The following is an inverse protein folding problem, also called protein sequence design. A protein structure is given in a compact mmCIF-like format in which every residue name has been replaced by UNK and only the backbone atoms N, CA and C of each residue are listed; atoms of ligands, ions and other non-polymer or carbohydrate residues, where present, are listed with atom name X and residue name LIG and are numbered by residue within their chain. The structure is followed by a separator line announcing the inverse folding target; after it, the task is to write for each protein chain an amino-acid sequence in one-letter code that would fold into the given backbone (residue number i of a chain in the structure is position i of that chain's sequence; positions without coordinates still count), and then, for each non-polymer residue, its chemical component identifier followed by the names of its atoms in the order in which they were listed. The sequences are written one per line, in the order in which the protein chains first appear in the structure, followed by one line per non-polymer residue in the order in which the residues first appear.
data_IF_000445269671
#
_entry.id   IF_000445269671
#
_cell.length_a   1.000
_cell.length_b   1.000
_cell.length_c   1.000
_cell.angle_alpha   90.00
_cell.angle_beta   90.00
_cell.angle_gamma   90.00
#
_symmetry.space_group_name_H-M   'P 1'
#
loop_
_entity.id
_entity.type
_entity.pdbx_description
1 polymer ?
#
# COMPACT_ATOMS: atom_id res chain seq x y z
N UNK A 1 -48.00 -3.63 5.79
CA UNK A 1 -47.80 -1.92 6.25
C UNK A 1 -46.70 -1.44 5.96
N UNK A 2 -46.53 -1.20 4.63
CA UNK A 2 -45.40 0.03 3.58
C UNK A 2 -45.52 1.03 4.73
N UNK A 3 -44.66 0.89 5.55
CA UNK A 3 -44.91 2.56 6.07
C UNK A 3 -43.93 3.55 5.06
N UNK A 4 -44.95 4.49 4.79
CA UNK A 4 -44.39 5.83 3.37
C UNK A 4 -43.27 6.90 4.55
N UNK A 5 -42.28 6.32 4.37
CA UNK A 5 -40.84 7.16 4.78
C UNK A 5 -41.08 8.95 3.93
N UNK A 6 -41.81 9.55 5.13
CA UNK A 6 -42.08 10.98 4.09
C UNK A 6 -40.72 11.56 3.22
N UNK A 7 -41.34 12.07 2.61
CA UNK A 7 -40.35 12.66 1.58
C UNK A 7 -39.54 13.43 2.25
N UNK A 8 -38.14 13.88 2.41
CA UNK A 8 -37.32 14.38 2.53
C UNK A 8 -36.73 15.03 1.52
N UNK A 9 -36.61 16.30 1.30
CA UNK A 9 -35.63 17.20 0.55
C UNK A 9 -34.71 18.07 1.18
N UNK A 10 -33.17 18.21 1.14
CA UNK A 10 -32.29 18.95 1.53
C UNK A 10 -31.87 19.83 0.64
N UNK A 11 -31.80 21.30 0.67
CA UNK A 11 -30.86 22.09 0.10
C UNK A 11 -29.22 22.19 0.06
N UNK A 12 -28.64 21.90 -1.26
CA UNK A 12 -27.39 22.13 -1.10
C UNK A 12 -26.29 23.30 -0.38
N UNK A 13 -27.49 24.39 -0.27
CA UNK A 13 -27.04 25.60 0.68
C UNK A 13 -26.55 25.33 1.63
N UNK A 14 -27.86 24.15 2.53
CA UNK A 14 -27.95 23.64 3.74
C UNK A 14 -26.55 22.46 4.67
N UNK A 15 -25.92 22.45 3.09
CA UNK A 15 -24.77 21.03 3.58
C UNK A 15 -23.36 21.55 3.95
N UNK A 16 -22.59 21.33 4.63
CA UNK A 16 -21.68 22.59 4.84
C UNK A 16 -20.70 21.54 3.65
N UNK A 17 -19.57 22.44 3.12
CA UNK A 17 -18.62 21.84 2.51
C UNK A 17 -17.30 20.77 3.36
N UNK A 18 -17.19 19.95 3.31
CA UNK A 18 -16.02 18.97 3.56
C UNK A 18 -14.75 18.96 2.80
N UNK A 19 -13.67 18.80 3.55
CA UNK A 19 -12.28 18.37 2.76
C UNK A 19 -12.13 17.16 2.57
N UNK A 20 -11.78 16.09 1.79
CA UNK A 20 -11.26 14.71 1.77
C UNK A 20 -9.91 14.42 2.79
N UNK A 21 -10.22 13.94 3.76
CA UNK A 21 -9.40 13.52 4.26
C UNK A 21 -8.75 12.34 3.81
N UNK A 22 -7.23 11.92 3.92
CA UNK A 22 -6.44 11.13 3.72
C UNK A 22 -5.77 10.18 4.81
N UNK A 23 -6.12 8.96 4.18
CA UNK A 23 -5.10 8.29 4.89
C UNK A 23 -3.69 8.57 4.66
N UNK A 24 -3.58 8.05 3.50
CA UNK A 24 -2.17 8.44 2.37
C UNK A 24 -2.53 9.24 0.81
N UNK A 25 -2.14 10.61 0.96
CA UNK A 25 -2.56 11.21 0.11
C UNK A 25 -1.32 10.88 -1.24
N UNK A 26 -2.23 10.76 -2.97
CA UNK A 26 -3.38 10.67 -2.70
C UNK A 26 -3.79 9.61 -3.17
N UNK A 27 -3.83 8.43 -2.27
CA UNK A 27 -3.50 6.56 -3.03
C UNK A 27 -5.00 6.41 -1.79
N UNK A 28 -5.21 6.49 -0.96
CA UNK A 28 -5.87 6.10 0.40
C UNK A 28 -6.61 6.94 1.07
N UNK A 29 -8.03 7.15 0.82
CA UNK A 29 -8.86 8.24 1.33
C UNK A 29 -9.29 7.56 2.64
N UNK A 30 -9.74 8.37 3.64
CA UNK A 30 -9.69 7.82 4.95
C UNK A 30 -11.77 7.78 4.38
N UNK A 31 -12.68 6.77 4.77
CA UNK A 31 -14.00 7.03 4.65
C UNK A 31 -14.20 6.62 3.72
N UNK A 32 -13.39 5.93 2.53
CA UNK A 32 -13.65 5.64 1.52
C UNK A 32 -13.13 4.41 0.91
N UNK A 33 -13.53 3.75 -0.19
CA UNK A 33 -13.14 2.50 -0.80
C UNK A 33 -11.86 2.91 -1.53
N UNK A 34 -11.23 1.97 -1.44
CA UNK A 34 -9.75 1.86 -1.95
C UNK A 34 -9.50 0.17 -2.68
N UNK A 35 -9.55 -0.01 -3.93
CA UNK A 35 -8.94 -1.39 -4.48
C UNK A 35 -7.36 -1.44 -4.41
N UNK A 36 -7.26 -2.53 -4.36
CA UNK A 36 -5.07 -2.76 -4.64
C UNK A 36 -5.89 -4.19 -5.40
N UNK A 37 -4.94 -4.13 -6.58
CA UNK A 37 -5.36 -5.59 -7.21
C UNK A 37 -3.66 -5.77 -8.05
N UNK A 38 -3.73 -6.78 -9.13
CA UNK A 38 -2.68 -7.14 -9.67
C UNK A 38 -2.67 -9.30 -9.65
N UNK A 39 -1.82 -9.33 -10.45
CA UNK A 39 -1.86 -10.92 -10.43
C UNK A 39 -1.59 -11.65 -9.42
N UNK A 40 -1.66 -13.37 -9.12
CA UNK A 40 -1.19 -13.87 -8.06
C UNK A 40 0.45 -13.50 -8.16
N UNK A 41 1.51 -13.33 -6.45
CA UNK A 41 2.80 -13.65 -7.10
C UNK A 41 3.12 -12.01 -6.94
N UNK A 42 2.32 -10.78 -7.31
CA UNK A 42 2.62 -9.59 -7.88
C UNK A 42 3.11 -8.78 -6.36
N UNK A 43 3.10 -9.53 -5.24
CA UNK A 43 3.38 -8.42 -4.03
C UNK A 43 2.34 -7.54 -3.27
N UNK A 44 1.27 -7.80 -3.73
CA UNK A 44 -0.03 -6.95 -2.62
C UNK A 44 0.11 -7.04 -1.95
N UNK A 45 0.06 -8.59 -0.83
CA UNK A 45 0.20 -8.80 0.29
C UNK A 45 1.29 -8.40 0.76
N UNK A 46 2.32 -8.37 0.16
CA UNK A 46 3.46 -7.89 0.58
C UNK A 46 4.24 -6.13 1.25
N UNK A 47 2.93 -5.12 -0.17
CA UNK A 47 2.93 -3.54 -0.26
C UNK A 47 1.87 -3.53 0.93
N UNK A 48 0.64 -3.90 1.21
CA UNK A 48 -0.09 -3.55 2.36
C UNK A 48 0.27 -3.74 3.77
N UNK A 49 1.08 -4.42 3.85
CA UNK A 49 2.21 -5.11 5.44
C UNK A 49 2.63 -3.77 5.34
N UNK A 50 3.34 -3.80 4.60
CA UNK A 50 4.78 -2.52 4.53
C UNK A 50 4.03 -1.10 4.63
N UNK A 51 3.01 -1.00 4.29
CA UNK A 51 2.39 0.05 4.41
C UNK A 51 1.40 -0.10 6.40
N UNK A 52 1.12 -1.07 6.69
CA UNK A 52 0.63 -1.56 8.21
C UNK A 52 1.66 -0.93 8.92
N UNK A 53 2.60 -1.52 8.75
CA UNK A 53 4.04 -1.67 9.66
C UNK A 53 4.58 0.44 9.79
N UNK A 54 4.14 0.87 8.53
CA UNK A 54 4.56 2.21 8.69
C UNK A 54 3.05 2.96 9.16
N UNK A 55 1.64 2.79 9.28
CA UNK A 55 1.01 3.50 9.99
C UNK A 55 1.09 2.80 11.49
N UNK A 56 0.88 1.52 11.80
CA UNK A 56 1.00 1.37 13.42
C UNK A 56 2.46 2.22 13.95
N UNK A 57 3.44 2.59 13.42
CA UNK A 57 4.99 2.89 13.83
C UNK A 57 4.19 4.40 13.78
N UNK A 58 3.64 5.15 13.14
CA UNK A 58 3.13 6.71 12.86
C UNK A 58 4.35 6.96 11.54
N UNK A 59 5.00 6.50 10.99
CA UNK A 59 6.48 6.63 10.19
C UNK A 59 5.49 7.01 8.86
N UNK A 60 6.13 8.20 8.44
CA UNK A 60 5.92 8.65 7.16
C UNK A 60 5.65 7.57 6.09
N UNK A 61 4.45 7.49 5.23
CA UNK A 61 4.47 6.74 3.92
C UNK A 61 5.33 7.62 2.79
N UNK A 62 5.70 6.59 1.65
CA UNK A 62 6.18 7.54 1.06
C UNK A 62 5.87 8.86 0.36
N UNK A 63 6.51 9.99 0.13
CA UNK A 63 6.08 11.44 0.00
C UNK A 63 5.10 12.29 0.87
N UNK A 64 4.63 11.45 1.81
CA UNK A 64 4.34 12.62 3.09
C UNK A 64 5.51 12.78 3.80
N UNK A 65 4.82 14.23 4.76
CA UNK A 65 6.45 14.96 4.76
C UNK A 65 6.33 15.01 6.33
N UNK A 66 5.14 14.54 7.04
CA UNK A 66 5.14 14.49 8.62
C UNK A 66 4.52 12.77 8.92
N UNK A 67 5.41 12.55 9.84
CA UNK A 67 5.05 11.23 10.38
C UNK A 67 3.25 11.22 11.07
N UNK A 68 2.56 10.21 11.58
CA UNK A 68 1.17 10.17 11.63
C UNK A 68 1.26 9.69 13.20
N UNK A 69 0.43 9.93 14.19
CA UNK A 69 0.02 9.45 14.99
C UNK A 69 -0.12 7.98 14.95
N UNK A 70 1.04 6.75 15.71
CA UNK A 70 0.68 5.71 15.32
C UNK A 70 -1.28 4.97 15.73
N UNK A 71 -1.47 4.68 14.56
CA UNK A 71 -2.53 3.98 13.65
C UNK A 71 -2.79 2.25 14.19
N UNK A 72 -4.07 2.43 15.03
CA UNK A 72 -4.54 0.88 15.01
C UNK A 72 -5.62 0.63 13.34
N UNK A 73 -4.97 -0.51 13.07
CA UNK A 73 -4.92 -1.22 11.64
C UNK A 73 -6.16 -2.34 11.84
N UNK A 74 -7.66 -2.94 11.52
CA UNK A 74 -7.67 -4.28 10.94
C UNK A 74 -7.41 -4.79 9.64
N UNK A 75 -7.04 -6.14 9.84
CA UNK A 75 -6.32 -6.88 8.62
C UNK A 75 -6.97 -8.29 8.83
N UNK A 76 -7.82 -8.40 7.84
CA UNK A 76 -8.67 -10.08 7.43
C UNK A 76 -8.31 -10.13 6.07
N UNK A 77 -7.94 -11.95 6.35
CA UNK A 77 -6.97 -12.85 5.40
C UNK A 77 -8.03 -14.39 5.62
N UNK A 78 -8.17 -14.27 4.01
CA UNK A 78 -9.20 -15.74 3.89
C UNK A 78 -8.04 -17.13 3.31
N UNK A 79 -7.03 -16.54 3.01
CA UNK A 79 -6.10 -17.18 1.95
C UNK A 79 -4.73 -17.72 3.02
N UNK A 80 -4.01 -16.25 3.67
CA UNK A 80 -3.03 -16.69 4.28
C UNK A 80 -3.10 -17.11 5.86
N UNK A 81 -2.62 -17.86 6.37
CA UNK A 81 -2.45 -18.49 7.85
C UNK A 81 -1.89 -17.31 8.62
N UNK A 82 -2.39 -16.64 9.77
CA UNK A 82 -1.96 -15.74 11.03
C UNK A 82 -0.82 -15.77 11.57
N UNK A 83 -0.33 -16.91 11.96
CA UNK A 83 0.52 -17.28 12.79
C UNK A 83 1.88 -18.23 12.00
N UNK A 84 1.74 -18.48 11.02
CA UNK A 84 2.69 -18.76 10.04
C UNK A 84 3.28 -18.08 9.22
N UNK A 85 2.28 -17.15 8.32
CA UNK A 85 2.41 -16.15 7.70
C UNK A 85 2.32 -14.58 7.41
N UNK A 86 1.17 -14.04 8.24
CA UNK A 86 0.64 -12.76 8.43
C UNK A 86 1.61 -11.79 9.08
N UNK A 87 2.11 -12.73 10.61
CA UNK A 87 2.52 -12.37 11.86
C UNK A 87 4.22 -12.40 11.25
N UNK A 88 4.42 -13.37 10.92
CA UNK A 88 6.39 -13.41 10.39
C UNK A 88 6.27 -11.93 9.52
N UNK A 89 5.96 -11.85 8.26
CA UNK A 89 5.77 -10.52 7.45
C UNK A 89 5.53 -9.38 8.18
N UNK A 90 4.95 -9.30 9.06
CA UNK A 90 4.49 -8.17 9.94
C UNK A 90 5.76 -7.86 10.40
N UNK A 91 6.45 -8.71 11.29
CA UNK A 91 7.45 -8.47 12.35
C UNK A 91 8.53 -8.31 11.31
N UNK A 92 8.48 -9.20 10.37
CA UNK A 92 9.63 -8.59 9.31
C UNK A 92 9.60 -6.99 8.82
N UNK A 93 8.34 -6.91 8.52
CA UNK A 93 8.54 -5.40 8.19
C UNK A 93 8.14 -3.76 9.20
N UNK A 94 8.98 -4.71 10.39
CA UNK A 94 8.71 -3.90 11.81
C UNK A 94 7.30 -2.98 11.86
N UNK A 95 6.17 -4.23 11.68
CA UNK A 95 4.71 -3.06 12.24
C UNK A 95 5.07 -3.57 13.95
N UNK A 96 4.28 -2.54 14.71
CA UNK A 96 3.85 -2.74 16.01
C UNK A 96 2.43 -3.65 15.99
N UNK A 97 2.83 -4.97 15.98
CA UNK A 97 1.39 -5.71 15.94
C UNK A 97 0.59 -5.84 17.11
N UNK A 98 0.90 -4.89 18.15
CA UNK A 98 -0.09 -4.64 19.36
C UNK A 98 -1.07 -3.80 18.21
N UNK A 99 -0.89 -3.21 17.27
CA UNK A 99 -2.03 -2.38 17.12
C UNK A 99 -2.57 -3.21 15.54
N UNK A 100 -2.12 -4.43 15.37
CA UNK A 100 -2.59 -4.75 13.73
C UNK A 100 -3.30 -5.75 14.74
N UNK A 101 -5.03 -5.61 14.21
CA UNK A 101 -6.03 -6.33 14.99
C UNK A 101 -6.59 -7.64 13.87
N UNK A 102 -7.26 -8.35 14.13
CA UNK A 102 -8.31 -9.29 13.13
C UNK A 102 -9.32 -9.69 14.13
N UNK A 103 -10.34 -9.45 13.28
CA UNK A 103 -12.06 -10.46 13.99
C UNK A 103 -11.82 -11.82 14.00
N UNK A 104 -11.95 -12.20 14.89
CA UNK A 104 -12.10 -13.82 15.04
C UNK A 104 -13.37 -13.80 14.41
N UNK A 105 -13.02 -15.21 13.21
CA UNK A 105 -14.82 -15.45 12.89
C UNK A 105 -14.99 -16.10 13.24
N UNK A 106 -14.37 -17.11 14.41
CA UNK A 106 -15.08 -18.22 15.17
C UNK A 106 -16.01 -19.50 14.42
N UNK A 107 -17.54 -19.47 14.59
CA UNK A 107 -18.39 -20.19 14.02
C UNK A 107 -18.78 -19.81 12.73
N UNK A 108 -18.67 -18.53 12.36
CA UNK A 108 -19.57 -17.44 11.45
C UNK A 108 -18.89 -16.68 10.58
N UNK A 109 -18.38 -17.61 9.29
CA UNK A 109 -17.68 -16.17 8.73
C UNK A 109 -18.15 -14.97 8.47
N UNK A 110 -17.28 -14.18 7.91
CA UNK A 110 -17.17 -12.71 8.04
C UNK A 110 -17.87 -12.22 6.27
N UNK A 111 -18.65 -11.49 6.03
CA UNK A 111 -18.75 -10.68 5.06
C UNK A 111 -19.01 -9.38 4.71
N UNK A 112 -18.35 -8.67 3.13
CA UNK A 112 -18.91 -6.87 3.85
C UNK A 112 -19.76 -6.59 3.97
N UNK A 113 -20.75 -6.99 4.35
CA UNK A 113 -22.44 -6.46 4.90
C UNK A 113 -22.17 -6.84 6.41
N UNK A 114 -21.47 -7.88 7.20
CA UNK A 114 -21.53 -7.93 8.34
C UNK A 114 -21.34 -6.97 9.79
N UNK A 115 -21.88 -6.88 10.36
CA UNK A 115 -22.25 -5.92 11.55
C UNK A 115 -20.56 -5.91 12.37
N UNK A 116 -20.02 -6.92 12.50
CA UNK A 116 -18.95 -6.77 12.96
C UNK A 116 -17.64 -5.97 12.38
N UNK A 117 -18.05 -5.66 11.36
CA UNK A 117 -16.79 -4.96 10.58
C UNK A 117 -16.67 -3.55 11.39
N UNK A 118 -17.99 -2.50 11.17
CA UNK A 118 -18.20 -1.38 11.87
C UNK A 118 -18.20 -1.48 12.90
N UNK A 119 -18.61 -2.61 14.28
CA UNK A 119 -18.05 -2.83 15.49
C UNK A 119 -16.93 -2.72 15.82
N UNK A 120 -16.09 -3.39 15.54
CA UNK A 120 -14.47 -4.16 15.18
C UNK A 120 -13.76 -2.75 15.04
N UNK A 121 -14.38 -1.40 14.47
CA UNK A 121 -13.70 -0.47 13.96
C UNK A 121 -14.27 0.35 15.20
N UNK A 122 -15.06 0.41 15.55
CA UNK A 122 -15.75 1.34 16.51
C UNK A 122 -14.87 1.54 17.85
N UNK A 123 -14.91 -0.15 18.16
CA UNK A 123 -14.29 -0.31 19.38
C UNK A 123 -12.44 -0.32 19.43
N UNK A 124 -11.95 -0.14 18.19
CA UNK A 124 -10.29 -0.16 18.34
C UNK A 124 -9.90 1.38 17.78
N UNK A 125 -10.82 2.25 17.38
CA UNK A 125 -10.52 3.15 16.44
C UNK A 125 -9.80 3.34 15.58
N UNK A 126 -9.96 1.79 14.70
CA UNK A 126 -8.85 1.23 13.68
C UNK A 126 -9.46 2.85 12.56
N UNK A 127 -8.17 3.05 11.72
CA UNK A 127 -8.34 3.81 10.83
C UNK A 127 -8.33 3.35 9.00
N UNK A 128 -7.41 1.94 9.17
CA UNK A 128 -7.68 1.20 8.04
C UNK A 128 -8.10 0.25 8.16
N UNK A 129 -9.22 -0.51 7.58
CA UNK A 129 -9.65 -2.30 7.28
C UNK A 129 -8.84 -2.62 6.03
N UNK A 130 -8.45 -3.62 5.72
CA UNK A 130 -7.78 -4.58 4.71
C UNK A 130 -8.47 -6.15 4.70
N UNK A 131 -8.85 -6.25 3.52
CA UNK A 131 -9.81 -7.53 3.51
C UNK A 131 -9.03 -8.25 2.38
N UNK A 132 -8.61 -9.50 2.56
CA UNK A 132 -7.55 -9.93 1.65
C UNK A 132 -7.82 -11.36 1.68
N UNK A 133 -8.55 -12.12 0.43
CA UNK A 133 -9.21 -11.39 -0.65
C UNK A 133 -10.70 -10.99 -0.75
N UNK A 134 -10.73 -10.17 -1.15
CA UNK A 134 -12.23 -9.44 -1.18
C UNK A 134 -13.09 -10.31 -1.89
N UNK A 135 -13.02 -11.47 -2.67
CA UNK A 135 -13.53 -12.68 -2.89
C UNK A 135 -14.13 -13.55 -1.66
N UNK A 136 -13.24 -13.55 -0.82
CA UNK A 136 -13.33 -14.71 0.38
C UNK A 136 -14.65 -13.77 1.05
N UNK A 137 -15.36 -12.79 1.27
CA UNK A 137 -15.98 -11.95 1.86
C UNK A 137 -17.18 -11.31 1.40
N UNK A 138 -17.25 -11.70 0.22
CA UNK A 138 -18.61 -11.50 -0.92
C UNK A 138 -20.06 -12.12 -0.42
N UNK A 139 -19.69 -13.48 0.79
CA UNK A 139 -20.71 -14.20 0.73
C UNK A 139 -21.34 -15.30 -0.54
N UNK A 140 -21.41 -16.62 0.10
CA UNK A 140 -22.05 -17.52 -1.15
C UNK A 140 -23.35 -17.29 -2.16
N UNK A 141 -23.99 -15.94 -1.38
CA UNK A 141 -25.20 -15.82 -2.20
C UNK A 141 -24.52 -14.24 -2.92
N UNK A 142 -23.64 -13.70 -3.48
CA UNK A 142 -23.64 -13.03 -4.32
C UNK A 142 -22.40 -13.44 -5.27
N UNK A 143 -23.05 -13.27 -6.55
CA UNK A 143 -22.39 -13.59 -7.82
C UNK A 143 -21.38 -12.31 -8.14
N UNK A 144 -20.01 -12.10 -8.11
CA UNK A 144 -19.16 -11.49 -8.26
C UNK A 144 -18.89 -10.94 -9.75
N UNK A 145 -19.69 -11.56 -10.71
CA UNK A 145 -19.61 -11.16 -12.53
C UNK A 145 -20.91 -10.10 -12.10
N UNK A 146 -21.97 -10.52 -11.42
CA UNK A 146 -23.31 -9.86 -11.27
C UNK A 146 -23.36 -8.17 -10.61
N UNK A 147 -23.34 -7.47 -11.85
CA UNK A 147 -23.47 -5.45 -11.11
C UNK A 147 -24.63 -5.98 -9.77
N UNK A 148 -26.10 -6.46 -10.06
CA UNK A 148 -27.13 -6.07 -9.69
C UNK A 148 -27.18 -6.37 -8.02
N UNK A 149 -25.95 -7.74 -8.00
CA UNK A 149 -25.68 -8.88 -6.37
C UNK A 149 -24.39 -7.54 -5.83
N UNK A 150 -23.34 -7.24 -6.78
CA UNK A 150 -22.09 -6.59 -6.31
C UNK A 150 -22.36 -5.01 -5.61
N UNK A 151 -23.42 -4.38 -6.18
CA UNK A 151 -23.70 -3.18 -6.13
C UNK A 151 -24.09 -3.07 -4.51
N UNK A 152 -25.23 -3.70 -4.34
CA UNK A 152 -25.86 -3.34 -2.97
C UNK A 152 -24.87 -3.60 -1.61
N UNK A 153 -23.93 -4.43 -1.96
CA UNK A 153 -23.03 -4.87 -0.87
C UNK A 153 -21.79 -4.36 -0.85
N UNK A 154 -21.25 -3.20 -2.04
CA UNK A 154 -20.34 -2.41 -1.86
C UNK A 154 -20.78 -0.98 -1.47
N UNK A 155 -22.20 -0.64 -1.49
CA UNK A 155 -22.80 0.66 -1.23
C UNK A 155 -22.83 0.37 0.12
N UNK A 156 -23.13 -0.96 0.78
CA UNK A 156 -23.15 -1.02 2.35
C UNK A 156 -21.48 -0.95 3.22
N UNK A 157 -21.00 -1.28 2.32
CA UNK A 157 -19.64 -0.98 2.94
C UNK A 157 -18.60 0.51 2.64
N UNK A 158 -19.69 0.90 1.75
CA UNK A 158 -19.08 2.79 1.19
C UNK A 158 -19.59 3.30 2.57
N UNK A 159 -20.80 3.32 2.69
CA UNK A 159 -21.53 3.72 3.98
C UNK A 159 -21.03 3.64 5.47
N UNK A 160 -20.48 2.00 5.60
CA UNK A 160 -20.22 2.32 6.77
C UNK A 160 -18.48 2.69 6.87
N UNK A 161 -17.67 2.73 5.90
CA UNK A 161 -16.21 3.46 5.64
C UNK A 161 -16.65 4.81 5.61
N UNK A 162 -18.32 5.57 5.53
CA UNK A 162 -18.07 6.73 5.72
C UNK A 162 -18.22 7.36 7.13
N UNK A 163 -19.15 6.48 7.46
CA UNK A 163 -20.27 7.05 9.52
C UNK A 163 -18.30 6.41 10.24
N UNK A 164 -17.79 6.05 9.70
CA UNK A 164 -16.46 5.45 10.59
C UNK A 164 -15.66 6.02 10.20
N UNK A 165 -15.25 6.88 9.29
CA UNK A 165 -13.84 7.72 8.95
C UNK A 165 -12.96 7.15 8.44
N UNK A 166 -13.17 5.76 8.53
CA UNK A 166 -12.16 4.62 8.07
C UNK A 166 -12.18 4.26 7.16
N UNK A 167 -10.70 4.00 6.42
CA UNK A 167 -10.11 3.00 5.43
C UNK A 167 -9.97 2.20 4.57
N UNK A 168 -11.07 1.93 3.83
CA UNK A 168 -11.38 0.44 3.03
C UNK A 168 -10.25 0.05 2.23
N UNK A 169 -9.67 -1.15 2.38
CA UNK A 169 -8.84 -1.61 1.13
C UNK A 169 -9.42 -2.69 0.74
N UNK A 170 -9.75 -3.09 -0.46
CA UNK A 170 -10.33 -4.31 -0.96
C UNK A 170 -9.24 -4.93 -1.93
N UNK A 171 -8.23 -6.10 -1.46
CA UNK A 171 -7.57 -6.64 -2.25
C UNK A 171 -8.32 -7.78 -3.51
N UNK A 172 -7.93 -7.76 -4.14
CA UNK A 172 -8.31 -8.75 -4.94
C UNK A 172 -7.40 -8.79 -6.48
N UNK A 173 -7.68 -10.06 -7.14
CA UNK A 173 -6.65 -10.99 -7.89
C UNK A 173 -7.79 -10.07 -9.51
N UNK A 174 -6.30 -9.83 -10.55
CA UNK A 174 -7.13 -9.53 -12.06
C UNK A 174 -7.17 -10.48 -12.49
N UNK A 175 -8.24 -10.74 -13.24
CA UNK A 175 -8.44 -11.57 -14.25
C UNK A 175 -7.23 -11.79 -15.39
N UNK A 176 -6.83 -12.99 -16.10
CA UNK A 176 -6.18 -13.21 -16.78
C UNK A 176 -6.18 -12.80 -18.11
N UNK A 177 -7.96 -12.43 -18.21
CA UNK A 177 -8.24 -11.55 -19.97
C UNK A 177 -6.87 -11.13 -20.71
N UNK A 178 -5.86 -11.89 -21.90
CA UNK A 178 -4.81 -11.45 -22.70
C UNK A 178 -5.73 -10.05 -23.32
N UNK A 179 -5.04 -8.43 -23.98
CA UNK A 179 -6.05 -8.02 -24.38
C UNK A 179 -7.07 -7.04 -24.30
N UNK A 180 -7.69 -7.18 -23.14
CA UNK A 180 -8.35 -6.13 -22.57
C UNK A 180 -7.65 -4.72 -22.26
N UNK A 181 -8.58 -3.99 -22.49
CA UNK A 181 -7.75 -2.48 -21.90
C UNK A 181 -7.61 -2.31 -20.09
N UNK A 182 -6.70 -1.81 -19.64
CA UNK A 182 -6.60 -1.63 -18.32
C UNK A 182 -8.08 -1.82 -17.28
N UNK A 183 -9.24 -0.71 -17.42
CA UNK A 183 -10.42 -0.97 -16.85
C UNK A 183 -11.24 -2.05 -17.34
N UNK A 184 -10.62 -3.17 -18.07
CA UNK A 184 -11.56 -4.03 -18.34
C UNK A 184 -11.05 -5.64 -17.49
N UNK A 185 -9.27 -5.49 -17.44
CA UNK A 185 -9.17 -6.31 -16.69
C UNK A 185 -8.87 -6.54 -14.81
N UNK A 186 -10.12 -5.62 -14.50
CA UNK A 186 -10.22 -5.59 -13.25
C UNK A 186 -11.14 -7.01 -12.55
N UNK A 187 -11.06 -6.67 -11.39
CA UNK A 187 -11.67 -7.68 -10.54
C UNK A 187 -13.32 -8.05 -10.73
N UNK A 188 -14.18 -9.19 -11.77
CA UNK A 188 -15.21 -9.71 -11.89
C UNK A 188 -16.32 -8.56 -12.35
N UNK A 189 -16.82 -8.08 -11.82
CA UNK A 189 -17.57 -6.68 -12.33
C UNK A 189 -17.19 -5.65 -12.32
N UNK A 190 -17.19 -4.83 -13.52
CA UNK A 190 -16.43 -3.28 -13.39
C UNK A 190 -17.55 -2.17 -12.15
N UNK A 191 -18.48 -2.86 -11.52
CA UNK A 191 -18.80 -2.54 -10.24
C UNK A 191 -17.91 -2.55 -9.13
N UNK A 192 -17.14 -3.10 -8.85
CA UNK A 192 -15.77 -2.92 -8.33
C UNK A 192 -15.10 -1.44 -8.30
N UNK A 193 -14.60 -1.55 -9.91
CA UNK A 193 -14.03 -0.44 -9.95
C UNK A 193 -15.03 0.56 -9.76
N UNK A 194 -15.95 1.11 -10.38
CA UNK A 194 -16.69 1.98 -9.89
C UNK A 194 -16.96 2.44 -8.78
N UNK A 195 -17.43 1.60 -7.64
CA UNK A 195 -17.45 1.67 -6.20
C UNK A 195 -16.70 2.28 -5.48
N UNK A 196 -15.53 1.89 -5.68
CA UNK A 196 -13.84 2.33 -5.22
C UNK A 196 -13.63 4.05 -5.53
N UNK A 197 -13.26 4.65 -5.09
CA UNK A 197 -12.74 5.99 -5.20
C UNK A 197 -11.00 6.36 -5.74
N UNK A 198 -9.90 5.40 -5.01
CA UNK A 198 -8.83 4.90 -5.63
C UNK A 198 -9.03 3.42 -6.18
N UNK A 199 -8.19 3.24 -7.05
CA UNK A 199 -7.98 1.88 -7.60
C UNK A 199 -6.70 1.64 -8.20
N UNK A 200 -5.98 1.05 -6.86
CA UNK A 200 -4.19 0.45 -7.05
C UNK A 200 -3.82 -0.66 -8.08
N UNK A 201 -2.96 -0.73 -9.12
CA UNK A 201 -2.57 -2.02 -9.63
C UNK A 201 -1.10 -2.38 -9.18
N UNK A 202 -0.92 -3.77 -8.86
CA UNK A 202 0.35 -3.91 -8.47
C UNK A 202 1.16 -4.62 -9.38
N UNK A 203 2.33 -4.71 -9.95
CA UNK A 203 2.74 -5.64 -10.83
C UNK A 203 4.44 -5.44 -11.11
N UNK A 204 4.73 -6.05 -11.78
CA UNK A 204 5.88 -5.93 -11.87
C UNK A 204 6.49 -6.21 -13.66
N UNK A 205 7.34 -5.26 -13.98
CA UNK A 205 8.17 -4.84 -15.41
C UNK A 205 8.65 -6.25 -15.65
N UNK A 206 9.44 -6.61 -16.95
CA UNK A 206 9.80 -7.82 -17.25
C UNK A 206 11.33 -7.63 -17.17
N UNK A 207 11.70 -6.63 -17.14
CA UNK A 207 13.24 -5.78 -16.60
C UNK A 207 13.75 -6.61 -15.75
N UNK A 208 13.07 -7.02 -14.30
CA UNK A 208 13.90 -7.51 -13.45
C UNK A 208 12.59 -8.02 -11.87
N UNK A 209 13.16 -8.95 -11.70
CA UNK A 209 12.46 -9.90 -10.96
C UNK A 209 11.81 -9.88 -9.54
N UNK A 210 12.60 -8.52 -8.35
CA UNK A 210 13.03 -8.40 -7.82
C UNK A 210 11.99 -6.66 -7.36
N UNK A 211 11.61 -6.27 -8.34
CA UNK A 211 11.31 -4.74 -8.34
C UNK A 211 9.90 -5.13 -8.95
N UNK A 212 9.14 -4.25 -8.17
CA UNK A 212 7.45 -4.20 -8.33
C UNK A 212 7.17 -2.47 -8.29
N UNK A 213 6.05 -2.37 -8.90
CA UNK A 213 5.64 -1.18 -9.18
C UNK A 213 4.11 -1.05 -8.69
N UNK A 214 3.57 -0.06 -8.05
CA UNK A 214 1.99 0.33 -7.73
C UNK A 214 1.85 1.68 -8.78
N UNK A 215 1.11 1.51 -9.49
CA UNK A 215 0.39 2.17 -10.10
C UNK A 215 -1.25 2.89 -9.97
N UNK A 216 -1.29 4.01 -10.01
CA UNK A 216 -2.80 4.22 -9.50
C UNK A 216 -3.78 4.44 -11.27
N UNK A 217 -4.66 3.66 -11.25
CA UNK A 217 -5.33 3.13 -12.27
C UNK A 217 -7.07 4.01 -12.17
N UNK A 218 -7.36 4.45 -10.88
CA UNK A 218 -8.59 5.31 -10.81
C UNK A 218 -7.96 6.48 -9.38
N UNK A 219 -8.57 7.87 -9.64
CA UNK A 219 -8.61 8.65 -8.49
C UNK A 219 -9.79 9.80 -8.78
N UNK A 220 -10.86 9.94 -8.02
CA UNK A 220 -12.17 10.26 -8.27
C UNK A 220 -12.24 11.46 -7.21
N UNK A 221 -11.11 11.72 -6.35
CA UNK A 221 -11.06 12.64 -5.47
C UNK A 221 -10.10 13.70 -5.61
N UNK A 222 -8.85 13.29 -6.38
CA UNK A 222 -7.73 14.44 -6.47
C UNK A 222 -6.96 13.77 -7.88
N UNK A 223 -5.77 14.37 -8.88
CA UNK A 223 -5.58 14.00 -9.26
C UNK A 223 -4.73 12.62 -8.85
N UNK A 224 -4.46 11.59 -10.18
CA UNK A 224 -3.54 10.56 -10.06
C UNK A 224 -2.22 10.83 -9.31
N UNK A 225 -1.80 10.30 -8.32
CA UNK A 225 -0.81 9.81 -7.66
C UNK A 225 0.19 9.27 -8.75
N UNK A 226 1.97 9.94 -8.38
CA UNK A 226 3.13 8.92 -9.35
C UNK A 226 3.26 7.32 -8.91
N UNK A 227 3.66 6.75 -9.98
CA UNK A 227 3.44 4.99 -9.52
C UNK A 227 4.60 5.05 -8.31
N UNK A 228 4.55 4.27 -7.79
CA UNK A 228 5.60 4.12 -6.31
C UNK A 228 6.34 2.12 -6.67
N UNK A 229 7.81 2.23 -6.98
CA UNK A 229 8.33 1.36 -7.17
C UNK A 229 8.70 1.02 -5.77
N UNK A 230 8.93 -0.45 -5.28
CA UNK A 230 9.23 -1.32 -4.35
C UNK A 230 9.93 -2.60 -4.62
N UNK A 231 11.34 -2.81 -4.15
CA UNK A 231 11.69 -4.13 -4.22
C UNK A 231 11.34 -5.38 -2.77
N UNK A 232 11.37 -6.29 -3.48
CA UNK A 232 10.60 -7.52 -3.12
C UNK A 232 12.45 -8.44 -2.56
N UNK A 233 13.08 -8.57 -1.71
CA UNK A 233 14.43 -8.92 -1.54
C UNK A 233 14.24 -10.01 -0.69
N UNK A 234 14.89 -11.05 -1.42
CA UNK A 234 14.87 -12.88 -0.54
C UNK A 234 15.71 -12.22 0.56
N UNK A 235 16.78 -11.56 0.88
CA UNK A 235 17.68 -11.13 2.21
C UNK A 235 16.92 -9.96 2.65
N UNK A 236 16.37 -9.27 2.08
CA UNK A 236 16.21 -7.88 2.58
C UNK A 236 14.78 -7.31 3.31
N UNK A 237 13.94 -8.06 2.75
CA UNK A 237 12.40 -8.03 2.77
C UNK A 237 12.40 -6.62 2.31
N UNK A 238 11.02 -6.11 2.18
CA UNK A 238 10.59 -5.38 1.33
C UNK A 238 11.19 -3.47 1.55
N UNK A 239 11.30 -3.21 0.25
CA UNK A 239 12.39 -2.09 0.25
C UNK A 239 11.36 -0.91 -0.70
N UNK A 240 11.08 0.34 -0.21
CA UNK A 240 10.75 1.46 -1.08
C UNK A 240 11.57 2.11 -1.75
N UNK A 241 11.31 1.85 -3.06
CA UNK A 241 12.41 2.75 -3.95
C UNK A 241 11.93 4.14 -5.06
N UNK A 242 10.93 4.71 -4.04
CA UNK A 242 10.55 5.87 -4.35
C UNK A 242 9.44 5.93 -5.51
N UNK A 243 9.41 7.41 -5.96
CA UNK A 243 8.86 7.24 -7.50
C UNK A 243 9.45 7.19 -8.36
N UNK A 244 8.39 6.54 -9.60
CA UNK A 244 8.80 6.20 -10.83
C UNK A 244 7.60 6.74 -11.79
N UNK A 245 8.66 6.89 -12.86
CA UNK A 245 7.26 7.19 -14.50
C UNK A 245 6.83 6.11 -15.14
N UNK A 246 6.69 5.03 -14.57
CA UNK A 246 5.73 3.82 -15.21
C UNK A 246 4.26 3.96 -15.23
N UNK A 247 3.55 3.14 -16.03
CA UNK A 247 1.95 3.82 -16.27
C UNK A 247 1.71 2.18 -15.89
N UNK A 248 0.37 2.50 -15.58
CA UNK A 248 -0.29 1.26 -15.52
C UNK A 248 -0.29 0.00 -16.91
N UNK A 249 -0.44 0.75 -17.75
CA UNK A 249 -0.03 0.04 -19.07
C UNK A 249 1.33 -0.66 -18.93
N UNK A 250 2.40 -0.16 -18.49
CA UNK A 250 3.43 -0.54 -18.60
C UNK A 250 3.45 -1.75 -17.11
N UNK A 251 2.58 -1.75 -16.28
CA UNK A 251 2.81 -2.93 -15.82
C UNK A 251 1.97 -3.92 -16.09
N UNK A 252 1.02 -3.78 -16.80
CA UNK A 252 0.04 -4.87 -17.52
C UNK A 252 0.85 -5.58 -18.33
N UNK A 253 1.54 -4.57 -19.36
CA UNK A 253 1.80 -5.24 -20.57
C UNK A 253 3.13 -5.87 -20.11
N UNK A 254 3.67 -5.62 -19.23
CA UNK A 254 5.55 -5.80 -18.04
C UNK A 254 6.18 -5.20 -19.17
N UNK A 255 6.16 -4.06 -19.77
CA UNK A 255 6.89 -3.45 -20.78
C UNK A 255 7.78 -1.88 -20.11
N UNK A 256 9.15 -1.62 -20.30
CA UNK A 256 9.22 -0.31 -19.77
C UNK A 256 10.41 -0.68 -18.92
N UNK A 257 11.46 0.20 -18.61
CA UNK A 257 12.33 0.41 -17.70
C UNK A 257 11.89 1.71 -16.61
N UNK A 258 12.10 1.13 -14.95
CA UNK A 258 12.02 1.88 -14.18
C UNK A 258 13.90 2.36 -13.38
N UNK A 259 13.76 3.23 -13.71
CA UNK A 259 14.76 3.92 -12.92
C UNK A 259 13.97 5.04 -11.56
N UNK A 260 14.37 4.80 -10.53
CA UNK A 260 13.69 6.15 -10.00
C UNK A 260 15.16 6.96 -9.03
N UNK A 261 14.96 7.92 -8.34
CA UNK A 261 15.58 8.72 -7.40
C UNK A 261 16.65 7.71 -6.25
N UNK A 262 15.84 7.01 -5.69
CA UNK A 262 16.59 6.25 -4.91
C UNK A 262 17.63 5.51 -5.58
N UNK A 263 17.18 4.19 -6.80
CA UNK A 263 17.88 4.03 -7.57
C UNK A 263 19.08 4.37 -7.70
N UNK A 264 18.98 5.62 -8.40
CA UNK A 264 20.06 6.17 -9.07
C UNK A 264 21.16 6.40 -7.87
N UNK A 265 20.59 6.92 -6.09
CA UNK A 265 21.29 7.45 -5.15
C UNK A 265 21.65 6.10 -4.82
N UNK A 266 21.05 4.97 -4.64
CA UNK A 266 21.75 3.62 -4.67
C UNK A 266 23.18 3.11 -5.01
N UNK A 267 23.26 3.74 -6.56
CA UNK A 267 24.51 3.16 -7.46
C UNK A 267 25.20 4.27 -7.24
N UNK A 268 25.05 5.92 -6.98
CA UNK A 268 26.02 6.51 -6.45
C UNK A 268 26.79 6.53 -5.36
N UNK A 269 26.14 6.00 -4.23
CA UNK A 269 26.68 5.85 -3.08
C UNK A 269 27.52 4.47 -2.87
N UNK A 270 27.11 3.75 -4.07
CA UNK A 270 28.10 2.27 -4.09
C UNK A 270 29.03 3.00 -5.03
N UNK A 271 29.32 3.69 -6.08
CA UNK A 271 30.54 3.90 -6.30
C UNK A 271 31.39 4.77 -5.65
N UNK A 272 30.30 5.60 -4.77
CA UNK A 272 31.19 7.05 -3.69
C UNK A 272 32.10 6.35 -2.61
N UNK A 273 31.39 5.45 -2.03
CA UNK A 273 31.56 4.83 -0.57
C UNK A 273 32.15 3.93 -0.76
N UNK A 274 33.28 3.55 -1.63
CA UNK A 274 34.12 2.31 -1.85
C UNK A 274 35.49 2.63 -0.82
N UNK A 275 35.78 3.82 0.15
CA UNK A 275 35.91 3.98 1.16
C UNK A 275 34.61 4.90 2.27
N UNK A 276 35.01 5.12 3.57
CA UNK A 276 34.90 5.74 4.45
C UNK A 276 34.44 7.04 3.88
N UNK A 277 33.65 8.29 4.26
CA UNK A 277 33.39 9.45 3.48
C UNK A 277 33.00 10.62 4.55
N UNK A 278 33.07 11.74 4.77
CA UNK A 278 32.21 12.43 5.60
C UNK A 278 30.81 12.54 4.95
N UNK A 279 29.68 12.59 5.76
CA UNK A 279 28.30 12.78 5.63
C UNK A 279 28.11 13.64 5.21
N UNK A 280 29.02 15.20 4.97
CA UNK A 280 28.91 16.11 4.56
C UNK A 280 29.00 16.17 2.95
N UNK A 281 30.68 15.31 2.51
CA UNK A 281 30.01 15.00 1.25
C UNK A 281 29.28 14.28 0.61
N UNK A 282 29.08 13.68 1.55
CA UNK A 282 27.30 12.90 0.70
C UNK A 282 26.11 13.65 0.60
N UNK A 283 25.90 14.15 1.82
CA UNK A 283 25.06 15.08 1.19
C UNK A 283 24.96 16.25 0.12
N UNK A 284 26.05 16.61 0.00
CA UNK A 284 26.76 17.47 -1.15
C UNK A 284 26.43 16.93 -2.26
N UNK A 285 27.18 15.75 -2.65
CA UNK A 285 26.71 14.86 -3.73
C UNK A 285 24.93 14.64 -4.16
N UNK A 286 24.56 13.99 -3.12
CA UNK A 286 22.88 14.30 -3.15
C UNK A 286 22.32 15.69 -3.94
N UNK A 287 22.65 16.49 -3.64
CA UNK A 287 22.44 18.26 -3.20
C UNK A 287 22.73 18.36 -4.75
N UNK A 288 24.15 17.96 -5.32
CA UNK A 288 24.23 17.98 -6.82
C UNK A 288 23.42 17.39 -7.61
N UNK A 289 22.93 15.83 -7.53
CA UNK A 289 22.90 14.93 -7.98
C UNK A 289 20.96 15.45 -8.01
N UNK A 290 20.61 16.85 -7.59
CA UNK A 290 19.26 16.77 -7.38
C UNK A 290 18.54 16.14 -6.48
N UNK A 291 18.76 15.07 -5.32
CA UNK A 291 18.01 14.34 -4.47
C UNK A 291 18.02 14.71 -3.29
N UNK A 292 17.08 14.36 -3.21
CA UNK A 292 16.25 15.02 -1.46
C UNK A 292 17.07 14.25 -0.10
N UNK A 293 17.25 15.06 0.85
CA UNK A 293 18.04 14.54 1.94
C UNK A 293 16.72 12.94 2.28
N UNK A 294 15.42 13.04 2.16
CA UNK A 294 14.50 12.28 2.06
C UNK A 294 15.05 10.68 1.64
N UNK A 295 15.28 10.70 0.12
CA UNK A 295 15.70 9.94 -0.99
C UNK A 295 17.15 9.31 -0.46
N UNK A 296 18.02 10.28 -0.13
CA UNK A 296 19.62 10.06 0.53
C UNK A 296 19.12 8.40 1.98
N UNK A 297 18.37 9.31 2.84
CA UNK A 297 18.00 8.56 4.11
C UNK A 297 17.70 6.93 3.72
N UNK A 298 16.66 6.67 2.57
CA UNK A 298 16.08 5.79 2.09
C UNK A 298 17.16 4.74 1.53
N UNK A 299 17.71 5.33 0.54
CA UNK A 299 19.15 5.13 0.17
C UNK A 299 19.87 3.97 0.89
N UNK A 300 20.25 4.94 2.02
CA UNK A 300 21.22 4.96 3.15
C UNK A 300 20.89 3.60 3.56
N UNK A 301 19.28 3.43 4.10
CA UNK A 301 19.02 2.45 4.88
C UNK A 301 18.41 1.32 3.95
N UNK A 302 18.23 1.09 2.84
CA UNK A 302 18.28 0.32 1.69
C UNK A 302 19.84 -0.32 1.54
N UNK A 303 21.19 0.50 1.75
CA UNK A 303 22.03 -0.12 1.67
C UNK A 303 22.72 -0.56 2.62
N UNK A 304 22.19 -0.63 3.62
CA UNK A 304 22.86 -0.76 4.88
C UNK A 304 24.03 0.23 5.75
N UNK A 305 23.98 1.35 4.85
CA UNK A 305 25.17 2.29 5.40
C UNK A 305 25.09 2.84 6.78
N UNK A 306 26.65 2.66 7.37
CA UNK A 306 26.98 2.92 8.56
C UNK A 306 27.45 4.03 8.80
N UNK A 307 27.08 4.10 9.92
CA UNK A 307 27.63 5.81 10.63
C UNK A 307 28.26 5.57 11.39
N UNK A 308 29.55 6.19 11.87
CA UNK A 308 30.22 6.48 12.19
C UNK A 308 31.36 7.80 12.87
N UNK A 309 31.55 8.15 14.21
CA UNK A 309 32.25 9.20 14.08
C UNK A 309 33.61 9.42 14.75
N UNK A 310 34.27 9.55 13.72
CA UNK A 310 35.60 9.57 14.45
C UNK A 310 36.06 11.31 14.40
N UNK A 311 36.60 11.60 15.51
CA UNK A 311 36.98 12.58 15.31
C UNK A 311 36.00 13.68 15.98
N UNK A 312 35.98 14.76 15.26
CA UNK A 312 34.60 15.50 15.27
C UNK A 312 33.69 15.75 13.98
N UNK A 313 33.98 14.30 13.39
CA UNK A 313 33.13 13.99 11.77
C UNK A 313 32.39 12.90 12.17
N UNK A 314 31.21 13.16 11.33
CA UNK A 314 30.34 11.42 10.96
C UNK A 314 30.99 10.87 9.37
N UNK A 315 31.39 9.81 9.55
CA UNK A 315 32.03 9.09 7.96
C UNK A 315 30.85 8.69 8.21
N UNK A 316 30.04 7.96 6.52
CA UNK A 316 29.33 7.14 6.37
C UNK A 316 30.14 5.84 5.47
N UNK A 317 29.90 4.78 5.64
CA UNK A 317 30.23 3.32 5.00
C UNK A 317 29.67 2.18 4.66
N UNK A 318 29.84 1.55 3.29
CA UNK A 318 28.96 0.43 3.44
C UNK A 318 29.60 -0.58 4.27
N UNK A 319 28.25 -1.46 4.59
CA UNK A 319 29.03 -2.39 5.30
C UNK A 319 29.83 -3.61 4.84
N UNK A 320 30.94 -4.15 5.37
CA UNK A 320 31.56 -5.22 4.48
C UNK A 320 30.63 -6.18 4.34
N UNK A 321 30.85 -6.51 3.38
CA UNK A 321 30.77 -7.73 2.68
C UNK A 321 31.27 -8.63 3.07
N UNK A 322 30.68 -9.60 3.91
CA UNK A 322 31.35 -10.87 4.67
C UNK A 322 31.67 -11.65 3.67
N UNK A 323 32.82 -11.90 2.98
CA UNK A 323 33.72 -12.81 1.91
C UNK A 323 33.28 -14.06 2.06
N UNK A 324 32.50 -14.84 1.20
CA UNK A 324 32.30 -15.74 0.94
C UNK A 324 33.38 -16.72 1.01
N UNK A 325 33.67 -17.04 2.00
CA UNK A 325 34.86 -18.02 2.43
C UNK A 325 35.23 -19.21 1.46
N UNK A 326 36.14 -18.62 0.43
CA UNK A 326 36.36 -19.95 -0.14
C UNK A 326 37.08 -20.99 0.83
N UNK A 327 36.19 -21.85 1.23
CA UNK A 327 37.05 -23.31 2.26
C UNK A 327 38.10 -23.76 1.09
N UNK A 328 39.00 -24.39 1.31
CA UNK A 328 40.47 -24.92 0.69
C UNK A 328 40.09 -26.45 0.22
#
# INVERSE_FOLDING_TARGET
MTGNTPLKLISMSEINAEEVQWLWYPYIPLGKLTILQGDPGEGKTSFILAVIAALTRGDPLPECERAAEPMNVIYQTAEDGLADTIKPRLESAGADCTRVLVIDEGKRELTLCDARLEEAIRRTAAKLIVLDPLQAYLGSDVDMHRANEVRPVLKRLSLMAERTQCAVILIGHMNKAQGLKSGYRGLGSIDFRASARSVLIVGRLKSGDTLRIVAQDKNSLAPEGSSIAFELHPEHGFQWKGFCDATVDNILNGTGQVQTKTMQMEDELRRFLTQPRPAEEVLALAKQLGISERTLKIAKRNLGILSERRADQWLWRLPEQEGKGVTP
#
